data_IF_936339847117
#
_entry.id   IF_936339847117
#
_cell.length_a   1.000
_cell.length_b   1.000
_cell.length_c   1.000
_cell.angle_alpha   90.00
_cell.angle_beta   90.00
_cell.angle_gamma   90.00
#
_symmetry.space_group_name_H-M   'P 1'
#
loop_
_entity.id
_entity.type
_entity.pdbx_description
1 polymer ?
#
# COMPACT_ATOMS: atom_id res chain seq x y z
N UNK A 1 7.01 1.78 -7.10
CA UNK A 1 6.69 1.22 -8.28
C UNK A 1 6.19 2.90 -9.24
N UNK A 2 5.05 3.63 -8.70
CA UNK A 2 5.04 4.54 -9.56
C UNK A 2 5.53 5.83 -9.73
N UNK A 3 6.25 5.94 -8.56
CA UNK A 3 7.48 6.99 -9.40
C UNK A 3 8.28 6.66 -10.13
N UNK A 4 8.82 5.49 -10.37
CA UNK A 4 10.12 4.87 -11.31
C UNK A 4 9.03 4.70 -12.50
N UNK A 5 8.04 4.58 -12.68
CA UNK A 5 7.57 4.37 -13.45
C UNK A 5 7.03 5.86 -14.10
N UNK A 6 7.18 6.52 -13.42
CA UNK A 6 7.18 8.54 -13.54
C UNK A 6 8.63 8.76 -14.14
N UNK A 7 9.59 8.20 -13.37
CA UNK A 7 10.57 8.35 -14.03
C UNK A 7 11.43 7.79 -15.23
N UNK A 8 10.90 6.70 -15.67
CA UNK A 8 11.28 6.08 -17.22
C UNK A 8 10.51 7.11 -18.11
N UNK A 9 9.53 7.30 -17.64
CA UNK A 9 8.44 8.62 -18.82
C UNK A 9 9.80 9.17 -19.74
N UNK A 10 9.48 9.60 -21.03
CA UNK A 10 10.27 10.02 -22.02
C UNK A 10 10.44 11.53 -21.80
N UNK A 11 9.46 12.01 -21.18
CA UNK A 11 8.94 13.77 -20.72
C UNK A 11 7.79 13.77 -19.44
N UNK A 12 7.84 14.84 -19.21
CA UNK A 12 7.12 15.50 -17.67
C UNK A 12 5.75 15.31 -18.20
N UNK A 13 5.01 15.58 -19.35
CA UNK A 13 3.52 15.50 -20.41
C UNK A 13 3.61 14.38 -20.45
N UNK A 14 4.33 13.41 -20.96
CA UNK A 14 3.79 12.00 -20.65
C UNK A 14 3.71 11.19 -19.28
N UNK A 15 4.56 11.81 -18.30
CA UNK A 15 4.79 11.38 -17.17
C UNK A 15 3.55 11.86 -16.37
N UNK A 16 2.69 13.13 -16.87
CA UNK A 16 1.78 13.49 -16.21
C UNK A 16 0.16 13.22 -17.08
N UNK A 17 0.24 13.09 -18.57
CA UNK A 17 -0.85 12.72 -19.20
C UNK A 17 -1.39 10.71 -18.52
N UNK A 18 -0.03 10.07 -18.16
CA UNK A 18 0.03 8.85 -17.55
C UNK A 18 -0.71 8.99 -16.21
N UNK A 19 -0.21 9.80 -15.64
CA UNK A 19 -0.54 10.13 -14.47
C UNK A 19 -2.47 10.25 -14.06
N UNK A 20 -2.80 11.07 -15.05
CA UNK A 20 -4.19 11.41 -15.17
C UNK A 20 -4.73 10.08 -15.53
N UNK A 21 -4.07 8.94 -16.50
CA UNK A 21 -5.07 8.56 -17.16
C UNK A 21 -5.08 7.37 -15.92
N UNK A 22 -4.18 7.52 -14.96
CA UNK A 22 -3.97 6.26 -14.09
C UNK A 22 -4.97 7.00 -13.18
N UNK A 23 -5.18 7.45 -12.87
CA UNK A 23 -6.17 8.34 -11.67
C UNK A 23 -7.97 8.06 -12.44
N UNK A 24 -8.30 8.25 -13.66
CA UNK A 24 -9.50 7.87 -14.46
C UNK A 24 -9.27 6.45 -13.97
N UNK A 25 -8.12 5.24 -14.48
CA UNK A 25 -8.54 3.89 -14.07
C UNK A 25 -8.44 3.60 -12.54
N UNK A 26 -8.39 4.37 -11.92
CA UNK A 26 -8.33 3.91 -9.70
C UNK A 26 -9.69 4.26 -9.94
N UNK A 27 -10.75 4.71 -11.12
CA UNK A 27 -12.32 4.94 -10.00
C UNK A 27 -12.71 3.73 -10.32
N UNK A 28 -12.49 2.76 -11.52
CA UNK A 28 -13.39 1.62 -11.44
C UNK A 28 -13.27 0.45 -10.74
N UNK A 29 -11.87 -0.27 -9.85
CA UNK A 29 -12.00 -0.62 -9.06
C UNK A 29 -12.82 -0.80 -8.16
N UNK A 30 -13.61 0.44 -7.59
CA UNK A 30 -14.11 -0.26 -6.74
C UNK A 30 -15.93 -1.00 -7.45
N UNK A 31 -16.07 -0.71 -8.48
CA UNK A 31 -17.14 -0.98 -9.30
C UNK A 31 -16.35 -2.56 -9.84
N UNK A 32 -15.42 -2.62 -9.54
CA UNK A 32 -14.96 -3.89 -10.23
C UNK A 32 -14.94 -5.07 -9.07
N UNK A 33 -14.77 -4.60 -8.03
CA UNK A 33 -14.71 -5.19 -6.32
C UNK A 33 -15.78 -5.35 -5.87
N UNK A 34 -16.73 -4.34 -5.57
CA UNK A 34 -17.98 -4.43 -4.67
C UNK A 34 -19.02 -4.72 -5.13
N UNK A 35 -19.17 -4.66 -6.78
CA UNK A 35 -20.42 -4.96 -7.21
C UNK A 35 -20.17 -6.94 -7.32
N UNK A 36 -19.57 -7.38 -7.39
CA UNK A 36 -19.81 -8.95 -7.52
C UNK A 36 -19.57 -9.49 -6.08
N UNK A 37 -19.16 -8.35 -5.04
CA UNK A 37 -19.32 -8.46 -3.44
C UNK A 37 -20.86 -8.98 -3.43
N UNK A 38 -21.73 -7.72 -3.61
CA UNK A 38 -22.75 -7.25 -3.65
C UNK A 38 -23.73 -8.58 -4.14
N UNK A 39 -23.57 -8.71 -5.53
CA UNK A 39 -23.83 -10.19 -6.28
C UNK A 39 -23.91 -11.60 -5.69
N UNK A 40 -23.24 -11.78 -5.19
CA UNK A 40 -22.66 -12.53 -4.27
C UNK A 40 -23.59 -12.83 -3.14
N UNK A 41 -23.33 -11.80 -2.37
CA UNK A 41 -24.26 -11.83 -1.66
C UNK A 41 -25.80 -11.79 -1.84
N UNK A 42 -26.51 -10.97 -2.66
CA UNK A 42 -27.70 -10.99 -3.24
C UNK A 42 -27.96 -12.84 -3.63
N UNK A 43 -27.51 -12.92 -4.47
CA UNK A 43 -27.77 -14.68 -4.88
C UNK A 43 -27.40 -15.47 -3.69
N UNK A 44 -27.00 -15.35 -2.55
CA UNK A 44 -26.62 -16.29 -1.42
C UNK A 44 -28.34 -15.84 -0.72
N UNK A 45 -28.59 -14.69 -0.59
CA UNK A 45 -30.00 -14.86 0.29
C UNK A 45 -31.31 -14.79 -0.42
N UNK A 46 -31.15 -14.98 -2.11
CA UNK A 46 -31.96 -15.57 -3.04
C UNK A 46 -32.53 -16.80 -2.88
N UNK A 47 -31.32 -17.54 -2.28
CA UNK A 47 -31.70 -19.30 -2.61
C UNK A 47 -31.16 -20.12 -3.98
N UNK A 48 -31.03 -19.15 -5.08
CA UNK A 48 -30.52 -19.46 -6.53
C UNK A 48 -29.64 -20.13 -6.49
N UNK A 49 -28.51 -20.42 -5.38
CA UNK A 49 -27.04 -21.09 -5.16
C UNK A 49 -26.93 -21.37 -3.95
N UNK A 50 -27.38 -22.66 -3.64
CA UNK A 50 -27.15 -23.87 -2.38
C UNK A 50 -26.19 -23.40 -1.35
N UNK A 51 -24.94 -23.58 -2.84
CA UNK A 51 -23.54 -23.00 -2.50
C UNK A 51 -22.60 -22.03 -1.95
N UNK A 52 -23.37 -21.01 -2.63
CA UNK A 52 -22.96 -19.73 -1.99
C UNK A 52 -24.10 -19.48 -0.58
N UNK A 53 -24.80 -19.78 -0.46
CA UNK A 53 -25.77 -19.61 0.40
C UNK A 53 -25.36 -20.33 2.21
N UNK A 54 -24.58 -21.64 1.78
CA UNK A 54 -24.15 -22.36 3.26
C UNK A 54 -22.40 -21.78 3.18
N UNK A 55 -22.02 -20.98 2.37
CA UNK A 55 -20.20 -20.32 2.44
C UNK A 55 -20.54 -19.18 2.59
N UNK A 56 -21.76 -18.32 2.38
CA UNK A 56 -21.66 -16.84 3.25
C UNK A 56 -22.74 -16.54 3.96
N UNK A 57 -23.71 -17.54 4.30
CA UNK A 57 -24.33 -17.26 5.45
C UNK A 57 -24.46 -18.39 6.12
N UNK A 58 -24.87 -17.60 7.85
CA UNK A 58 -24.87 -18.27 8.70
C UNK A 58 -26.24 -19.44 9.03
N UNK A 59 -26.50 -20.02 9.81
CA UNK A 59 -27.42 -20.46 9.75
C UNK A 59 -28.84 -19.97 10.49
N UNK A 60 -28.73 -18.45 10.56
CA UNK A 60 -29.52 -17.54 11.39
C UNK A 60 -29.56 -16.51 9.92
N UNK A 61 -29.13 -16.88 8.63
CA UNK A 61 -29.15 -16.14 6.96
C UNK A 61 -28.40 -14.88 7.58
N UNK A 62 -27.21 -14.57 9.15
CA UNK A 62 -26.31 -13.40 8.43
C UNK A 62 -25.23 -13.55 7.61
N UNK A 63 -24.64 -12.65 7.38
CA UNK A 63 -23.00 -12.79 6.83
C UNK A 63 -22.22 -13.08 7.79
N UNK A 64 -21.31 -14.56 7.21
CA UNK A 64 -20.35 -15.04 7.54
C UNK A 64 -19.03 -14.27 7.35
N UNK A 65 -18.64 -12.78 8.17
CA UNK A 65 -17.87 -12.07 7.73
C UNK A 65 -16.74 -12.64 7.47
N UNK A 66 -15.83 -13.43 8.05
CA UNK A 66 -14.42 -14.13 7.94
C UNK A 66 -15.06 -15.16 6.66
N UNK A 67 -15.46 -15.64 5.78
CA UNK A 67 -16.28 -15.90 4.31
C UNK A 67 -16.08 -15.15 3.47
N UNK A 68 -16.77 -13.69 3.93
CA UNK A 68 -16.97 -12.92 2.75
C UNK A 68 -15.75 -12.87 1.72
N UNK A 69 -14.83 -12.74 2.15
CA UNK A 69 -13.18 -12.80 1.58
C UNK A 69 -13.29 -13.68 0.31
N UNK A 70 -13.53 -14.64 0.03
CA UNK A 70 -13.98 -15.94 -0.73
C UNK A 70 -14.82 -15.80 -1.90
N UNK A 71 -15.80 -14.61 -1.54
CA UNK A 71 -17.64 -14.36 -2.54
C UNK A 71 -16.60 -14.34 -3.82
N UNK A 72 -15.92 -13.40 -4.58
CA UNK A 72 -15.24 -13.90 -5.85
C UNK A 72 -14.91 -15.37 -6.12
N UNK A 73 -14.09 -15.55 -5.33
CA UNK A 73 -13.47 -17.30 -5.99
C UNK A 73 -14.82 -18.40 -6.05
N UNK A 74 -15.74 -18.32 -5.16
CA UNK A 74 -16.73 -18.67 -4.84
C UNK A 74 -17.76 -18.40 -6.14
N UNK A 75 -17.80 -17.40 -6.28
CA UNK A 75 -18.78 -17.08 -7.26
C UNK A 75 -18.38 -17.56 -8.99
N UNK A 76 -17.02 -17.67 -9.39
CA UNK A 76 -16.24 -17.97 -10.48
C UNK A 76 -16.41 -19.44 -10.62
N UNK A 77 -16.42 -20.39 -8.95
CA UNK A 77 -16.80 -21.71 -9.36
C UNK A 77 -18.05 -22.15 -9.30
N UNK A 78 -18.95 -21.63 -8.78
CA UNK A 78 -20.29 -21.75 -8.56
C UNK A 78 -21.47 -21.30 -9.75
N UNK A 79 -21.02 -19.98 -10.52
CA UNK A 79 -21.77 -19.08 -11.45
C UNK A 79 -21.47 -19.04 -12.97
N UNK A 80 -19.91 -19.38 -13.33
CA UNK A 80 -19.74 -19.46 -14.38
C UNK A 80 -19.76 -20.35 -15.11
N UNK A 81 -20.14 -20.63 -16.60
CA UNK A 81 -19.93 -21.89 -17.47
C UNK A 81 -18.89 -22.53 -17.47
N UNK A 82 -19.03 -23.41 -17.65
CA UNK A 82 -17.50 -24.44 -18.04
C UNK A 82 -17.06 -23.77 -19.63
N UNK A 83 -15.58 -23.56 -19.49
CA UNK A 83 -14.78 -22.94 -20.74
C UNK A 83 -14.91 -21.44 -20.51
N UNK A 84 -15.48 -20.13 -19.86
CA UNK A 84 -14.71 -19.25 -19.10
C UNK A 84 -14.80 -19.54 -17.78
N UNK A 85 -14.93 -20.19 -16.80
CA UNK A 85 -14.49 -20.40 -15.68
C UNK A 85 -13.12 -20.86 -16.06
N UNK A 86 -12.77 -21.79 -16.70
CA UNK A 86 -10.96 -22.14 -16.77
C UNK A 86 -10.30 -20.86 -17.74
N UNK A 87 -11.09 -19.36 -18.31
CA UNK A 87 -10.85 -18.37 -18.51
C UNK A 87 -9.80 -17.57 -17.87
N UNK A 88 -11.24 -17.65 -16.67
CA UNK A 88 -11.51 -16.59 -15.50
C UNK A 88 -10.31 -17.52 -15.03
N UNK A 89 -10.30 -18.26 -14.10
CA UNK A 89 -9.16 -18.57 -13.32
C UNK A 89 -7.46 -18.73 -13.82
N UNK A 90 -7.36 -18.77 -15.27
CA UNK A 90 -6.18 -18.56 -15.99
C UNK A 90 -5.81 -17.45 -15.85
N UNK A 91 -6.67 -16.85 -15.92
CA UNK A 91 -6.17 -14.88 -16.08
C UNK A 91 -5.80 -14.27 -14.45
N UNK A 92 -6.75 -15.23 -13.64
CA UNK A 92 -6.26 -14.47 -11.76
C UNK A 92 -4.94 -15.16 -11.56
N UNK A 93 -4.68 -16.63 -11.86
CA UNK A 93 -3.33 -17.39 -11.72
C UNK A 93 -2.34 -16.38 -12.12
N UNK A 94 -1.98 -16.01 -13.24
CA UNK A 94 -1.48 -15.30 -14.62
C UNK A 94 -1.22 -14.08 -13.77
N UNK A 95 -2.00 -12.96 -13.34
CA UNK A 95 -2.13 -12.15 -12.74
C UNK A 95 -1.44 -12.49 -11.69
N UNK A 96 -1.82 -13.29 -10.38
CA UNK A 96 -1.09 -13.09 -9.55
C UNK A 96 0.55 -13.93 -9.24
N UNK A 97 0.75 -14.72 -10.21
CA UNK A 97 2.41 -14.96 -10.64
C UNK A 97 2.84 -13.88 -11.06
N UNK A 98 2.70 -13.00 -12.27
CA UNK A 98 3.49 -11.38 -12.34
C UNK A 98 3.54 -10.59 -11.36
N UNK A 99 2.23 -10.44 -10.22
CA UNK A 99 2.00 -9.77 -9.29
C UNK A 99 3.84 -10.19 -8.32
N UNK A 100 3.40 -11.51 -8.16
CA UNK A 100 4.13 -12.10 -6.69
C UNK A 100 5.63 -11.82 -7.60
N UNK A 101 6.21 -12.44 -8.75
CA UNK A 101 7.22 -12.18 -9.44
C UNK A 101 7.74 -10.69 -9.32
N UNK A 102 7.07 -9.50 -10.10
CA UNK A 102 7.19 -8.09 -9.59
C UNK A 102 7.75 -7.90 -7.92
N UNK A 103 7.18 -8.76 -7.18
CA UNK A 103 7.36 -8.09 -5.69
C UNK A 103 8.44 -8.57 -5.71
N UNK A 104 8.62 -9.92 -5.70
CA UNK A 104 9.87 -10.62 -4.91
C UNK A 104 10.98 -9.96 -6.32
N UNK A 105 10.69 -9.99 -7.30
CA UNK A 105 12.27 -9.15 -8.08
C UNK A 105 12.70 -7.62 -7.43
N UNK A 106 11.70 -6.96 -7.70
CA UNK A 106 11.54 -5.80 -6.85
C UNK A 106 12.64 -5.63 -4.99
N UNK A 107 11.77 -6.63 -3.94
CA UNK A 107 12.28 -6.64 -2.59
C UNK A 107 13.89 -7.44 -3.04
N UNK A 108 13.85 -8.07 -3.90
CA UNK A 108 15.79 -9.05 -4.09
C UNK A 108 16.57 -7.98 -4.87
N UNK A 109 16.23 -7.00 -5.65
CA UNK A 109 17.31 -5.91 -5.78
C UNK A 109 17.01 -4.32 -5.00
N UNK A 110 16.33 -4.59 -4.20
CA UNK A 110 16.55 -3.84 -3.25
C UNK A 110 17.50 -4.30 -1.77
N UNK A 111 17.55 -5.33 -1.74
CA UNK A 111 18.33 -6.34 -0.99
C UNK A 111 19.67 -6.02 -1.18
N UNK A 112 20.07 -6.46 -3.05
CA UNK A 112 21.35 -6.87 -3.75
C UNK A 112 21.64 -5.47 -4.05
N UNK A 113 21.65 -4.62 -4.34
CA UNK A 113 21.73 -2.72 -4.27
C UNK A 113 21.88 -2.42 -3.57
N UNK A 114 21.44 -1.97 -2.78
CA UNK A 114 20.90 -1.29 -1.58
C UNK A 114 21.42 -1.38 -0.49
N UNK A 115 21.36 -3.02 0.12
CA UNK A 115 22.23 -3.74 1.09
C UNK A 115 23.52 -4.12 0.64
N UNK A 116 23.54 -5.21 -0.15
CA UNK A 116 24.58 -6.33 -0.45
C UNK A 116 25.84 -5.95 -1.02
N UNK A 117 25.34 -4.35 -2.48
CA UNK A 117 26.82 -4.06 -3.11
C UNK A 117 27.18 -3.01 -2.75
N UNK A 118 26.34 -2.11 -1.27
CA UNK A 118 26.85 -0.90 -0.47
C UNK A 118 27.65 -1.98 0.80
N UNK A 119 27.42 -2.90 0.89
CA UNK A 119 28.84 -3.60 2.03
C UNK A 119 29.79 -4.23 1.10
N UNK A 120 29.29 -4.66 0.27
CA UNK A 120 30.88 -5.30 -0.72
C UNK A 120 30.53 -4.72 -1.82
N UNK A 121 31.56 -3.38 -2.17
CA UNK A 121 30.94 -2.70 -3.49
C UNK A 121 31.62 -3.81 -4.88
N UNK A 122 32.87 -4.53 -4.47
CA UNK A 122 33.51 -5.20 -5.15
C UNK A 122 32.76 -6.76 -5.72
N UNK A 123 31.79 -7.35 -5.66
CA UNK A 123 31.05 -7.72 -5.78
C UNK A 123 30.91 -8.22 -7.46
N UNK A 124 31.20 -9.02 -7.74
CA UNK A 124 30.68 -9.44 -9.28
C UNK A 124 29.19 -9.49 -9.61
N UNK A 125 28.86 -9.20 -11.14
CA UNK A 125 26.83 -8.95 -11.52
C UNK A 125 26.96 -10.39 -11.35
N UNK A 126 27.01 -11.52 -11.60
CA UNK A 126 26.77 -12.93 -11.67
C UNK A 126 26.39 -13.34 -9.93
N UNK A 127 27.55 -12.71 -8.96
CA UNK A 127 27.35 -13.37 -7.31
C UNK A 127 25.82 -12.50 -6.98
N UNK A 128 25.86 -10.66 -7.78
CA UNK A 128 24.51 -10.12 -7.39
C UNK A 128 23.54 -11.18 -7.49
N UNK A 129 22.67 -11.52 -8.93
CA UNK A 129 22.22 -12.44 -9.29
C UNK A 129 21.87 -13.57 -8.91
N UNK A 130 22.75 -14.34 -8.16
CA UNK A 130 22.58 -15.35 -6.89
C UNK A 130 22.38 -15.42 -5.88
N UNK A 131 22.62 -14.29 -5.12
CA UNK A 131 22.34 -13.52 -4.00
C UNK A 131 20.96 -12.89 -4.22
N UNK A 132 20.53 -12.04 -4.84
CA UNK A 132 18.84 -11.92 -5.46
C UNK A 132 18.23 -13.44 -5.72
N UNK A 133 18.62 -14.69 -6.08
CA UNK A 133 17.79 -15.59 -5.74
C UNK A 133 17.45 -16.28 -4.60
N UNK A 134 18.56 -16.37 -3.75
CA UNK A 134 18.72 -16.70 -2.48
C UNK A 134 17.80 -15.71 -1.50
N UNK A 135 17.67 -14.82 -1.28
CA UNK A 135 17.03 -13.49 -0.70
C UNK A 135 15.60 -13.50 -1.34
N UNK A 136 15.60 -13.94 -2.58
CA UNK A 136 13.66 -13.82 -2.91
C UNK A 136 13.58 -15.40 -2.48
N UNK A 137 14.30 -16.66 -2.27
CA UNK A 137 14.05 -18.12 -1.54
C UNK A 137 13.52 -17.90 -0.50
N UNK A 138 14.48 -17.10 0.46
CA UNK A 138 14.49 -16.71 2.17
C UNK A 138 13.28 -15.84 2.36
N UNK A 139 12.79 -14.93 1.30
CA UNK A 139 11.63 -14.21 1.45
C UNK A 139 10.27 -15.10 1.21
N UNK A 140 10.10 -15.96 0.16
CA UNK A 140 9.44 -16.93 -0.10
C UNK A 140 9.20 -17.57 1.02
N UNK A 141 9.80 -18.77 1.73
CA UNK A 141 9.68 -19.00 3.23
C UNK A 141 9.20 -18.30 4.17
N UNK A 142 9.85 -16.91 4.16
CA UNK A 142 9.09 -16.41 5.41
C UNK A 142 7.72 -15.61 5.46
N UNK A 143 7.14 -15.72 3.34
CA UNK A 143 6.08 -15.13 3.94
C UNK A 143 4.87 -16.46 3.83
N UNK A 144 5.57 -18.09 3.52
CA UNK A 144 4.68 -18.85 3.71
C UNK A 144 4.45 -19.04 5.21
N UNK A 145 5.44 -18.83 6.10
CA UNK A 145 5.23 -19.00 7.53
C UNK A 145 4.51 -18.20 8.72
N UNK A 146 4.39 -17.01 7.52
CA UNK A 146 3.28 -15.59 7.83
C UNK A 146 2.13 -15.97 7.58
N UNK A 147 1.39 -16.86 6.90
CA UNK A 147 0.06 -17.29 6.58
C UNK A 147 -0.71 -17.16 8.00
N UNK A 148 -0.41 -18.21 9.23
CA UNK A 148 -1.09 -18.37 10.01
C UNK A 148 -1.55 -16.79 10.70
N UNK A 149 -0.73 -15.75 10.52
CA UNK A 149 -0.56 -14.97 11.70
C UNK A 149 -1.66 -13.63 10.40
N UNK A 150 -1.70 -13.91 9.26
CA UNK A 150 -2.49 -13.46 8.45
C UNK A 150 -4.04 -13.65 8.48
N UNK A 151 -4.24 -15.28 8.27
CA UNK A 151 -5.47 -16.01 9.08
C UNK A 151 -6.28 -15.90 10.56
N UNK A 152 -5.45 -15.17 11.22
CA UNK A 152 -5.69 -14.75 12.32
C UNK A 152 -6.37 -13.61 12.79
N UNK A 153 -6.03 -12.30 11.40
CA UNK A 153 -6.85 -10.89 11.44
C UNK A 153 -8.21 -11.18 11.22
N UNK A 154 -8.85 -10.01 10.92
CA UNK A 154 -10.09 -9.69 10.60
C UNK A 154 -10.23 -9.37 8.84
N UNK A 155 -9.56 -10.39 8.49
CA UNK A 155 -9.41 -10.82 6.53
C UNK A 155 -8.18 -9.88 6.67
N UNK A 156 -8.00 -10.53 5.25
CA UNK A 156 -6.76 -9.82 4.04
C UNK A 156 -6.72 -8.86 4.30
N UNK A 157 -7.84 -7.58 4.03
CA UNK A 157 -7.69 -6.65 3.70
C UNK A 157 -7.54 -5.50 4.68
N UNK A 158 -7.93 -6.19 5.55
CA UNK A 158 -7.94 -5.23 6.96
C UNK A 158 -6.83 -5.44 7.14
N UNK A 159 -5.71 -6.54 7.21
CA UNK A 159 -4.52 -7.17 7.54
C UNK A 159 -3.45 -6.14 6.73
N UNK A 160 -3.51 -6.18 5.83
CA UNK A 160 -2.45 -5.54 4.48
C UNK A 160 -2.90 -3.42 4.68
N UNK A 161 -4.04 -3.29 5.07
CA UNK A 161 -4.53 -1.79 5.48
C UNK A 161 -3.84 -2.18 6.83
N UNK A 162 -3.68 -2.26 7.53
CA UNK A 162 -3.33 -2.36 9.13
C UNK A 162 -1.98 -1.91 9.31
N UNK A 163 -0.93 -3.10 7.89
CA UNK A 163 0.25 -3.35 8.36
C UNK A 163 1.04 -1.69 7.11
N UNK A 164 0.22 -1.46 6.05
CA UNK A 164 0.65 -0.38 5.67
C UNK A 164 0.31 0.89 6.35
N UNK A 165 -0.59 1.24 6.97
CA UNK A 165 -0.61 2.19 8.17
C UNK A 165 0.22 2.21 9.17
N UNK A 166 0.98 1.02 9.83
CA UNK A 166 2.11 0.99 10.87
C UNK A 166 3.29 1.45 10.03
N UNK A 167 3.25 1.75 8.83
CA UNK A 167 5.09 2.10 8.00
C UNK A 167 4.65 2.83 7.07
N UNK A 168 3.92 3.49 6.62
CA UNK A 168 3.96 4.27 5.69
C UNK A 168 3.71 5.43 5.91
N UNK A 169 3.24 5.47 7.31
CA UNK A 169 2.93 7.51 7.81
C UNK A 169 4.97 8.05 7.50
N UNK A 170 6.16 7.35 8.34
CA UNK A 170 6.77 7.77 8.47
C UNK A 170 7.74 8.32 7.00
N UNK A 171 7.75 7.58 6.30
CA UNK A 171 8.18 7.76 4.63
C UNK A 171 7.28 9.06 4.15
N UNK A 172 6.01 8.71 4.16
CA UNK A 172 5.14 10.22 3.96
C UNK A 172 5.39 11.09 4.11
N UNK A 173 5.84 11.02 6.14
CA UNK A 173 6.20 12.19 6.61
C UNK A 173 7.89 12.98 5.81
N UNK A 174 8.82 12.22 5.72
CA UNK A 174 10.11 12.83 5.44
C UNK A 174 9.45 13.01 3.54
N UNK A 175 9.21 11.98 2.69
CA UNK A 175 8.94 12.76 1.12
C UNK A 175 7.96 13.83 1.75
N UNK A 176 7.02 14.32 2.10
CA UNK A 176 5.72 15.60 1.88
C UNK A 176 6.67 16.56 2.72
N UNK A 177 7.64 16.75 3.66
CA UNK A 177 7.86 17.53 4.44
C UNK A 177 8.77 17.76 3.45
N UNK A 178 9.66 17.14 3.17
CA UNK A 178 11.12 16.95 2.66
C UNK A 178 10.45 18.13 1.43
N UNK A 179 9.49 17.54 0.16
CA UNK A 179 8.99 18.35 -0.84
C UNK A 179 8.90 20.51 -0.18
N UNK A 180 7.82 20.26 1.06
CA UNK A 180 7.51 21.48 0.93
C UNK A 180 8.89 22.11 1.87
N UNK A 181 9.40 21.59 2.73
CA UNK A 181 10.59 22.42 3.78
C UNK A 181 11.68 22.26 3.77
N UNK A 182 12.28 23.64 2.84
CA UNK A 182 13.93 23.69 2.77
C UNK A 182 15.20 23.63 4.24
N UNK A 183 14.14 23.97 5.50
CA UNK A 183 15.02 23.42 6.25
C UNK A 183 15.35 22.09 7.34
N UNK A 184 14.82 21.63 6.41
CA UNK A 184 14.48 20.03 6.91
C UNK A 184 16.20 19.20 6.55
N UNK A 185 16.44 18.08 6.77
CA UNK A 185 18.03 17.93 6.67
C UNK A 185 17.86 16.04 7.24
N UNK A 186 18.65 15.68 6.04
CA UNK A 186 18.99 14.11 6.51
C UNK A 186 19.02 13.79 8.07
N UNK A 187 19.91 13.90 8.81
CA UNK A 187 19.63 14.21 10.01
C UNK A 187 18.58 13.65 10.71
N UNK A 188 17.40 14.81 10.39
CA UNK A 188 15.76 14.87 10.82
C UNK A 188 15.33 13.83 10.45
N UNK A 189 15.42 14.20 8.81
CA UNK A 189 14.40 12.96 8.17
C UNK A 189 14.37 11.09 8.43
N UNK A 190 16.49 10.76 9.07
CA UNK A 190 16.70 9.74 9.57
C UNK A 190 15.88 9.33 11.02
N UNK A 191 16.32 10.34 11.67
CA UNK A 191 15.23 10.47 12.86
C UNK A 191 13.79 10.07 13.06
N UNK A 192 13.06 10.43 12.37
CA UNK A 192 11.67 10.63 11.58
C UNK A 192 11.46 8.99 11.30
N UNK A 193 11.84 8.97 10.44
CA UNK A 193 12.20 7.07 10.30
C UNK A 193 12.25 5.78 10.92
N UNK A 194 13.32 6.06 11.93
CA UNK A 194 13.74 5.16 12.66
C UNK A 194 12.43 5.51 14.27
N UNK A 195 12.17 6.61 14.43
CA UNK A 195 11.03 6.62 15.14
C UNK A 195 9.92 6.05 14.87
N UNK A 196 9.36 6.26 13.86
CA UNK A 196 7.89 5.80 13.00
C UNK A 196 7.96 4.63 12.55
N UNK A 197 9.32 3.92 12.06
CA UNK A 197 9.75 2.43 11.89
C UNK A 197 9.54 1.51 13.40
N UNK A 198 10.33 2.27 14.70
CA UNK A 198 10.05 1.18 15.67
C UNK A 198 8.48 1.07 16.38
N UNK A 199 7.63 2.80 16.37
CA UNK A 199 6.23 3.01 16.70
C UNK A 199 5.49 1.63 15.66
N UNK A 200 6.00 1.63 14.30
CA UNK A 200 4.96 0.70 13.82
C UNK A 200 5.39 -0.82 14.28
N UNK A 201 6.74 -0.80 14.14
CA UNK A 201 7.13 -2.42 14.64
C UNK A 201 6.86 -3.01 16.23
N UNK A 202 6.57 -1.82 16.72
CA UNK A 202 5.85 -2.24 18.34
C UNK A 202 4.24 -2.24 18.13
N UNK A 203 3.68 -2.24 17.05
CA UNK A 203 2.09 -2.21 16.98
C UNK A 203 2.25 -3.33 16.15
N UNK A 204 2.95 -3.78 15.22
CA UNK A 204 3.24 -5.28 14.80
C UNK A 204 3.47 -5.84 16.08
N UNK A 205 4.04 -5.81 16.85
CA UNK A 205 4.12 -6.49 17.79
C UNK A 205 2.83 -6.90 19.25
N UNK A 206 2.49 -5.85 19.37
CA UNK A 206 1.43 -5.69 20.01
C UNK A 206 0.29 -6.37 19.41
N UNK A 207 0.02 -6.73 17.96
CA UNK A 207 -1.38 -7.14 17.16
C UNK A 207 -0.86 -8.85 16.81
N UNK A 208 0.31 -9.59 17.23
CA UNK A 208 0.61 -10.44 15.81
C UNK A 208 0.41 -11.60 17.53
N UNK A 209 0.67 -11.55 18.57
CA UNK A 209 -0.05 -12.27 19.79
C UNK A 209 -1.21 -12.75 19.77
N UNK A 210 -2.18 -11.62 19.85
CA UNK A 210 -3.12 -11.69 19.43
C UNK A 210 -3.94 -12.28 18.35
N UNK A 211 -2.73 -12.45 17.05
CA UNK A 211 -3.86 -12.91 15.75
C UNK A 211 -3.58 -14.41 15.86
N UNK A 212 -1.97 -14.89 16.58
CA UNK A 212 -1.73 -15.90 16.27
C UNK A 212 -2.30 -17.25 17.38
N UNK A 213 -2.35 -16.40 18.87
CA UNK A 213 -3.56 -17.42 19.65
C UNK A 213 -4.35 -17.39 19.81
N UNK A 214 -5.30 -18.28 19.22
CA UNK A 214 -6.95 -17.89 19.61
C UNK A 214 -7.36 -18.12 21.25
N UNK A 215 -7.86 -16.93 21.57
CA UNK A 215 -8.17 -16.76 22.93
C UNK A 215 -6.63 -15.79 23.90
N UNK A 216 -6.18 -15.28 23.21
CA UNK A 216 -5.27 -14.38 23.46
C UNK A 216 -5.44 -13.19 23.64
N UNK A 217 -6.56 -11.90 24.86
CA UNK A 217 -6.41 -10.92 24.81
C UNK A 217 -5.47 -10.65 26.17
N UNK A 218 -4.71 -9.46 25.85
CA UNK A 218 -4.44 -8.64 26.88
C UNK A 218 -5.59 -8.05 28.05
N UNK A 219 -4.88 -8.25 29.21
CA UNK A 219 -5.94 -7.46 29.88
C UNK A 219 -6.48 -6.66 30.18
N UNK A 220 -8.07 -6.16 30.16
CA UNK A 220 -8.74 -4.91 29.73
C UNK A 220 -8.17 -3.72 30.64
N UNK A 221 -8.10 -2.52 29.59
CA UNK A 221 -7.77 -1.65 30.40
C UNK A 221 -6.30 -1.59 30.30
N UNK A 222 -4.79 -2.76 30.40
CA UNK A 222 -3.76 -2.47 30.05
C UNK A 222 -3.80 -1.14 29.13
N UNK A 223 -2.40 -1.07 28.97
CA UNK A 223 -1.53 -0.14 27.60
C UNK A 223 -1.75 -1.05 26.66
N UNK A 224 -1.31 -2.52 26.71
CA UNK A 224 -1.02 -3.29 25.74
C UNK A 224 -2.57 -3.69 24.84
N UNK A 225 -3.52 -3.63 25.81
CA UNK A 225 -4.85 -3.47 25.32
C UNK A 225 -5.03 -2.09 24.76
N UNK A 226 -5.30 -0.77 25.43
CA UNK A 226 -5.74 0.28 24.73
C UNK A 226 -4.99 0.32 23.09
N UNK A 227 -3.28 -0.05 23.28
CA UNK A 227 -2.69 -0.15 21.88
C UNK A 227 -3.17 -1.02 20.75
N UNK A 228 -4.01 -2.65 20.89
CA UNK A 228 -4.15 -3.38 21.01
C UNK A 228 -5.59 -3.05 19.59
N UNK A 229 -6.72 -2.26 20.36
CA UNK A 229 -8.05 -1.51 19.76
C UNK A 229 -7.99 -0.30 19.50
N UNK A 230 -6.76 -0.06 19.53
CA UNK A 230 -7.02 1.42 18.70
C UNK A 230 -6.95 1.13 17.04
N UNK A 231 -7.94 1.68 16.34
CA UNK A 231 -8.25 1.40 15.29
C UNK A 231 -7.04 1.77 14.27
N UNK A 232 -6.52 0.97 13.12
CA UNK A 232 -5.01 0.95 12.70
C UNK A 232 -4.90 2.36 12.02
N UNK A 233 -5.96 2.60 11.67
CA UNK A 233 -5.96 4.44 11.28
C UNK A 233 -5.18 5.79 11.87
N UNK A 234 -6.03 5.81 13.16
CA UNK A 234 -6.07 6.55 14.15
C UNK A 234 -4.48 6.56 14.74
N UNK A 235 -3.46 4.92 15.06
CA UNK A 235 -2.39 4.66 15.32
C UNK A 235 -1.43 5.11 14.43
N UNK A 236 -2.14 5.09 12.92
CA UNK A 236 -1.32 5.91 11.62
C UNK A 236 -1.32 7.11 11.53
N UNK A 237 -2.34 8.14 12.16
CA UNK A 237 -2.24 9.68 12.53
C UNK A 237 -1.44 9.64 14.14
N UNK A 238 -1.50 9.19 14.52
CA UNK A 238 -0.16 9.14 15.92
C UNK A 238 1.35 9.04 15.35
N UNK A 239 1.61 8.10 14.44
CA UNK A 239 2.66 8.06 13.48
C UNK A 239 2.75 9.08 13.10
N UNK A 240 2.24 9.42 12.39
CA UNK A 240 2.34 10.49 11.28
C UNK A 240 3.04 11.97 12.34
N UNK A 241 2.05 12.41 13.60
CA UNK A 241 2.12 13.23 14.28
C UNK A 241 3.64 13.44 15.01
N UNK A 242 3.97 12.41 15.46
CA UNK A 242 5.33 12.08 16.63
C UNK A 242 6.70 11.44 15.38
N UNK A 243 6.23 11.19 14.13
CA UNK A 243 7.17 11.33 13.41
C UNK A 243 7.50 13.17 12.87
N UNK A 244 6.68 13.44 12.71
CA UNK A 244 6.78 14.89 11.90
C UNK A 244 7.64 15.82 12.96
N UNK A 245 6.70 15.55 14.90
CA UNK A 245 7.19 16.33 15.61
C UNK A 245 9.10 16.23 15.24
N UNK A 246 9.01 14.48 15.38
CA UNK A 246 10.64 14.14 15.44
C UNK A 246 11.59 15.20 14.31
N UNK A 247 10.94 14.74 13.36
CA UNK A 247 11.74 15.29 12.11
C UNK A 247 11.55 16.86 12.42
N UNK A 248 10.77 17.63 12.42
CA UNK A 248 11.23 19.41 12.78
C UNK A 248 12.40 19.22 13.81
N UNK A 249 11.85 18.60 15.06
CA UNK A 249 13.00 18.97 16.05
C UNK A 249 14.24 18.49 15.83
N UNK A 250 14.38 17.60 15.35
CA UNK A 250 16.01 16.85 15.42
C UNK A 250 16.51 17.91 13.75
N UNK A 251 15.63 18.37 12.86
CA UNK A 251 16.25 19.05 11.87
C UNK A 251 16.65 20.41 12.36
N UNK A 252 16.00 21.31 13.00
CA UNK A 252 16.80 22.60 13.77
C UNK A 252 17.38 22.53 15.09
N UNK A 253 17.00 21.13 15.50
CA UNK A 253 18.83 20.95 16.40
C UNK A 253 19.94 20.60 16.29
N UNK A 254 20.22 20.48 14.64
CA UNK A 254 21.24 20.22 13.81
C UNK A 254 21.48 20.80 12.58
N UNK A 255 22.92 20.78 12.15
CA UNK A 255 23.16 21.37 10.71
C UNK A 255 21.94 22.03 9.56
N UNK A 256 22.14 22.80 9.46
CA UNK A 256 21.52 23.40 8.31
C UNK A 256 21.87 23.03 7.18
N UNK A 257 20.90 22.09 5.90
CA UNK A 257 21.28 21.73 4.84
C UNK A 257 22.09 22.81 4.00
N UNK A 258 23.04 22.35 3.53
CA UNK A 258 23.73 23.00 1.90
C UNK A 258 22.56 23.35 1.17
N UNK A 259 23.05 24.42 0.51
CA UNK A 259 21.98 24.78 -0.59
C UNK A 259 21.95 24.14 -2.00
N UNK A 260 23.50 23.92 -1.90
CA UNK A 260 23.80 23.04 -3.11
C UNK A 260 23.05 21.70 -3.39
N UNK A 261 22.98 20.94 -1.97
CA UNK A 261 22.01 19.75 -2.10
C UNK A 261 20.39 19.60 -2.01
N UNK A 262 19.99 20.94 -2.29
CA UNK A 262 18.79 21.20 -1.78
C UNK A 262 17.84 21.99 -2.96
N UNK A 263 19.00 22.80 -3.69
CA UNK A 263 18.95 23.55 -4.92
C UNK A 263 17.57 22.48 -6.06
N UNK A 264 16.76 22.80 -6.75
CA UNK A 264 15.69 22.44 -7.09
C UNK A 264 14.94 20.99 -6.67
N UNK A 265 14.98 20.91 -5.48
CA UNK A 265 14.69 19.91 -4.60
C UNK A 265 13.36 19.49 -4.09
N UNK A 266 12.87 21.13 -3.51
CA UNK A 266 11.97 21.47 -3.16
C UNK A 266 11.03 22.68 -3.45
N UNK A 267 10.09 23.09 -3.04
CA UNK A 267 9.43 24.31 -3.56
C UNK A 267 9.94 25.51 -3.27
N UNK A 268 10.51 25.76 -1.98
CA UNK A 268 11.54 26.90 -1.96
C UNK A 268 12.69 27.30 -2.74
N UNK A 269 12.94 26.23 -2.94
CA UNK A 269 14.68 25.83 -4.43
C UNK A 269 14.68 26.09 -5.50
N UNK A 270 12.93 25.72 -5.94
CA UNK A 270 12.98 25.85 -7.54
C UNK A 270 13.20 26.84 -8.48
N UNK A 271 14.24 26.78 -9.67
CA UNK A 271 14.29 28.10 -10.21
C UNK A 271 13.57 28.21 -11.29
N UNK A 272 13.56 29.37 -11.62
CA UNK A 272 12.76 30.15 -12.60
C UNK A 272 12.52 29.23 -13.59
N UNK A 273 13.53 28.60 -14.26
CA UNK A 273 13.93 27.83 -14.97
C UNK A 273 12.92 26.56 -15.65
N UNK A 274 12.96 25.80 -13.67
CA UNK A 274 12.10 24.56 -13.33
C UNK A 274 10.82 24.74 -13.87
N UNK A 275 10.34 25.95 -13.25
CA UNK A 275 8.94 26.70 -13.46
C UNK A 275 8.40 26.57 -14.29
N UNK A 276 9.24 27.72 -15.66
CA UNK A 276 8.81 27.72 -16.93
C UNK A 276 8.71 26.24 -18.02
N UNK A 277 10.09 25.14 -17.23
CA UNK A 277 9.92 23.83 -17.94
C UNK A 277 8.50 22.86 -17.59
N UNK A 278 7.99 23.13 -16.19
CA UNK A 278 7.44 22.52 -15.76
C UNK A 278 5.74 23.22 -15.87
N UNK A 279 5.86 24.66 -16.28
CA UNK A 279 4.57 25.66 -17.35
C UNK A 279 4.10 24.82 -18.62
N UNK A 280 5.40 25.02 -19.48
CA UNK A 280 5.19 24.47 -20.54
C UNK A 280 4.72 22.49 -20.78
N UNK A 281 4.93 21.98 -19.59
CA UNK A 281 4.86 20.59 -20.07
C UNK A 281 3.17 20.23 -19.49
N UNK A 282 2.11 21.05 -19.83
CA UNK A 282 1.30 20.94 -19.70
C UNK A 282 0.25 21.65 -20.13
N UNK A 283 -1.03 21.38 -21.16
CA UNK A 283 -1.92 22.27 -21.99
C UNK A 283 -3.45 22.27 -21.08
N UNK A 284 -4.39 22.71 -21.49
CA UNK A 284 -5.69 22.91 -20.86
C UNK A 284 -6.46 21.92 -20.86
N UNK A 285 -6.44 20.74 -21.53
CA UNK A 285 -7.19 19.61 -22.01
C UNK A 285 -6.48 18.73 -20.49
N UNK A 286 -5.69 18.02 -20.31
CA UNK A 286 -4.79 17.67 -18.98
C UNK A 286 -5.49 18.45 -17.67
N UNK A 287 -5.62 20.14 -18.02
CA UNK A 287 -6.10 20.50 -16.67
C UNK A 287 -7.65 20.19 -16.55
N UNK A 288 -8.65 20.59 -17.93
CA UNK A 288 -9.96 19.88 -17.95
C UNK A 288 -10.37 18.25 -17.75
N UNK A 289 -9.26 17.38 -17.52
CA UNK A 289 -8.90 15.73 -17.27
C UNK A 289 -9.09 15.66 -16.22
N UNK A 290 -8.13 16.35 -15.33
CA UNK A 290 -7.50 16.48 -14.27
C UNK A 290 -9.10 16.73 -13.11
N UNK A 291 -10.09 18.40 -13.73
CA UNK A 291 -10.84 18.76 -12.73
C UNK A 291 -11.89 17.50 -13.20
N UNK A 292 -12.10 17.19 -14.21
CA UNK A 292 -13.39 15.67 -14.54
C UNK A 292 -13.17 14.27 -13.56
N UNK A 293 -11.30 14.29 -13.16
CA UNK A 293 -11.96 13.21 -12.45
C UNK A 293 -12.06 13.32 -11.11
N UNK A 294 -11.81 14.93 -10.31
CA UNK A 294 -12.28 15.48 -9.40
C UNK A 294 -13.72 15.27 -9.31
N UNK A 295 -14.54 16.24 -10.12
CA UNK A 295 -16.14 15.82 -10.04
C UNK A 295 -16.28 15.06 -10.30
N UNK A 296 -15.83 13.54 -10.91
CA UNK A 296 -16.44 12.25 -11.19
C UNK A 296 -15.98 11.87 -9.39
N UNK A 297 -14.97 11.69 -8.85
CA UNK A 297 -14.86 11.71 -7.22
C UNK A 297 -15.80 12.39 -6.49
N UNK A 298 -15.64 13.50 -6.44
CA UNK A 298 -16.82 14.39 -5.97
C UNK A 298 -18.09 13.93 -5.81
N UNK A 299 -18.85 13.38 -7.38
CA UNK A 299 -20.23 13.07 -7.85
C UNK A 299 -20.02 11.72 -6.56
N UNK A 300 -19.40 10.78 -7.46
CA UNK A 300 -19.41 9.26 -6.52
C UNK A 300 -19.38 9.29 -4.88
N UNK A 301 -19.18 10.22 -3.82
CA UNK A 301 -19.10 10.65 -2.99
C UNK A 301 -20.12 11.11 -2.34
N UNK A 302 -20.91 12.11 -3.34
CA UNK A 302 -22.30 12.81 -2.96
C UNK A 302 -23.26 11.87 -3.34
N UNK A 303 -23.24 10.94 -4.16
CA UNK A 303 -24.28 9.80 -4.66
C UNK A 303 -24.12 8.71 -3.70
N UNK A 304 -23.52 8.08 -3.55
CA UNK A 304 -22.91 7.01 -1.96
C UNK A 304 -23.36 7.55 -0.89
N UNK A 305 -23.49 8.83 -0.69
CA UNK A 305 -23.89 9.45 0.75
C UNK A 305 -25.03 8.68 0.97
N UNK A 306 -25.04 7.39 1.47
CA UNK A 306 -26.25 6.69 2.56
C UNK A 306 -25.58 5.94 3.34
#
# INVERSE_FOLDING_TARGET
YIVQRTLIAPNETQARRGSIAAAFFKLTPVFIFIIPGIICYALAISGKSPALQQAILDANGNVIRDNAQQAFPLMVANVLPIGVRGIVVAGLLAALMSSLAGAFNASATLFTIDFYARLRPQTSQERLVWVGRVATAVMVLIGILWIPVIKGGKGLYDYLQGVQAYLAPPIFVVFFFGVFWKRLNAKGCMAALMVGFAMGLFRLLVDTPVKLSQGFHYAEGSFLWVMNNVFFQYYSLLIFIISSIVMIAVSYATETPSFERISGLTYGTVTEDHKKESRASWDARDVVLSVLVLVLIMAAYLYFVG
#
